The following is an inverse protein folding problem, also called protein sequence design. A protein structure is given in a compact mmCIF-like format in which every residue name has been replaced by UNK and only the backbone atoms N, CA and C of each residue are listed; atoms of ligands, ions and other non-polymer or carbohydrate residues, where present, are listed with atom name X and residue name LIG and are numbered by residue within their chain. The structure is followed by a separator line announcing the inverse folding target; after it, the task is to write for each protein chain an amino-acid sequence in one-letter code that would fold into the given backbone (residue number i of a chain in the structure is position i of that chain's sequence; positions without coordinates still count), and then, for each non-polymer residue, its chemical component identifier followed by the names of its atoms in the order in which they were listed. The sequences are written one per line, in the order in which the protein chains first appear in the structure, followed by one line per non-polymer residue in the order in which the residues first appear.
data_IF_859943880238
#
_entry.id   IF_859943880238
#
_cell.length_a   1.000
_cell.length_b   1.000
_cell.length_c   1.000
_cell.angle_alpha   90.00
_cell.angle_beta   90.00
_cell.angle_gamma   90.00
#
_symmetry.space_group_name_H-M   'P 1'
#
loop_
_entity.id
_entity.type
_entity.pdbx_description
1 polymer ?
#
# COMPACT_ATOMS: atom_id res chain seq x y z
N UNK A 1 -11.24 19.58 12.59
CA UNK A 1 -11.54 18.98 11.33
C UNK A 1 -11.28 17.56 11.26
N UNK A 2 -12.34 16.98 10.33
CA UNK A 2 -12.57 15.70 9.81
C UNK A 2 -11.34 15.33 8.91
N UNK A 3 -10.90 14.46 9.20
CA UNK A 3 -9.58 13.80 8.26
C UNK A 3 -9.58 12.68 7.42
N UNK A 4 -8.68 12.07 6.72
CA UNK A 4 -8.65 10.64 6.68
C UNK A 4 -7.24 10.55 7.09
N UNK A 5 -6.76 8.98 7.64
CA UNK A 5 -5.18 8.79 7.87
C UNK A 5 -4.64 7.82 6.82
N UNK A 6 -3.86 8.89 5.70
CA UNK A 6 -3.33 7.64 4.95
C UNK A 6 -2.00 7.22 5.14
N UNK A 7 -2.05 5.73 5.41
CA UNK A 7 -1.06 4.87 5.34
C UNK A 7 -0.18 4.44 4.19
N UNK A 8 1.32 4.93 3.96
CA UNK A 8 1.99 4.68 3.01
C UNK A 8 3.27 3.80 3.86
N UNK A 9 3.52 2.88 2.37
CA UNK A 9 4.59 2.12 2.52
C UNK A 9 5.67 2.75 1.28
N UNK A 10 6.73 3.52 2.23
CA UNK A 10 7.68 4.26 1.29
C UNK A 10 9.30 3.74 1.44
N UNK A 11 9.89 4.25 0.81
CA UNK A 11 11.55 4.01 1.17
C UNK A 11 12.44 5.23 1.48
N UNK A 12 12.86 4.77 3.11
CA UNK A 12 13.40 5.80 3.97
C UNK A 12 15.09 6.11 3.40
N UNK A 13 15.56 7.05 4.03
CA UNK A 13 16.57 7.58 3.31
C UNK A 13 17.87 6.43 3.00
N UNK A 14 17.92 5.46 4.12
CA UNK A 14 18.50 4.33 3.84
C UNK A 14 18.49 3.22 3.19
N UNK A 15 17.47 3.15 2.32
CA UNK A 15 17.11 2.39 1.30
C UNK A 15 15.68 1.34 2.06
N UNK A 16 15.53 1.37 2.97
CA UNK A 16 14.57 0.32 3.64
C UNK A 16 13.28 0.68 3.34
N UNK A 17 11.90 -0.08 3.63
CA UNK A 17 11.31 0.35 3.34
C UNK A 17 10.57 0.20 4.69
N UNK A 18 9.40 1.36 5.17
CA UNK A 18 8.87 1.72 6.14
C UNK A 18 7.44 2.07 5.98
N UNK A 19 6.77 1.84 7.20
CA UNK A 19 5.20 2.84 6.96
C UNK A 19 5.75 4.25 7.54
N UNK A 20 4.60 5.32 7.25
CA UNK A 20 4.53 6.33 7.76
C UNK A 20 2.26 7.04 7.72
N UNK A 21 2.39 7.25 8.34
CA UNK A 21 1.06 8.08 8.26
C UNK A 21 1.43 9.74 7.45
N UNK A 22 0.06 9.93 6.91
CA UNK A 22 -0.24 11.34 6.14
C UNK A 22 -1.61 11.66 6.40
N UNK A 23 -1.98 13.01 6.95
CA UNK A 23 -3.24 13.32 6.40
C UNK A 23 -3.73 13.47 5.84
N UNK A 24 -5.41 13.60 5.17
CA UNK A 24 -5.38 14.07 4.43
C UNK A 24 -7.04 14.50 5.02
N UNK A 25 -6.55 16.16 4.49
CA UNK A 25 -8.12 17.44 5.05
C UNK A 25 -9.33 16.47 4.19
N UNK A 26 -10.53 16.66 4.77
CA UNK A 26 -11.89 16.16 4.11
C UNK A 26 -12.76 17.66 4.40
N UNK A 27 -11.94 18.76 3.82
CA UNK A 27 -12.57 20.18 3.97
C UNK A 27 -13.59 20.01 2.85
N UNK A 28 -13.66 19.29 1.84
CA UNK A 28 -14.44 19.77 0.37
C UNK A 28 -16.05 18.76 0.94
N UNK A 29 -17.18 19.33 0.04
CA UNK A 29 -18.77 18.65 0.08
C UNK A 29 -19.14 19.39 1.05
N UNK A 30 -20.26 18.74 1.54
CA UNK A 30 -21.13 19.21 2.90
C UNK A 30 -20.60 18.49 3.71
N UNK A 31 -21.61 19.20 5.28
CA UNK A 31 -21.18 18.09 6.44
C UNK A 31 -21.78 16.74 6.55
N UNK A 32 -22.88 16.40 5.42
CA UNK A 32 -23.45 15.11 5.40
C UNK A 32 -22.30 14.25 4.70
N UNK A 33 -21.46 14.80 3.28
CA UNK A 33 -20.56 13.93 2.50
C UNK A 33 -19.42 14.50 2.23
N UNK A 34 -18.51 14.81 3.39
CA UNK A 34 -17.26 15.75 3.25
C UNK A 34 -16.32 14.75 2.28
N UNK A 35 -15.91 15.58 1.70
CA UNK A 35 -14.92 14.69 0.77
C UNK A 35 -13.29 15.20 0.93
N UNK A 36 -12.42 14.37 0.05
CA UNK A 36 -11.37 15.20 -0.03
C UNK A 36 -11.24 15.76 -1.36
N UNK A 37 -9.70 16.64 -1.71
CA UNK A 37 -9.63 16.89 -2.73
C UNK A 37 -9.66 15.74 -3.91
N UNK A 38 -10.14 16.27 -4.98
CA UNK A 38 -10.31 14.81 -6.00
C UNK A 38 -8.67 14.76 -6.47
N UNK A 39 -8.20 13.65 -6.14
CA UNK A 39 -6.51 13.28 -6.71
C UNK A 39 -6.73 12.34 -7.88
N UNK A 40 -6.11 12.94 -8.81
CA UNK A 40 -5.67 12.60 -10.05
C UNK A 40 -5.44 10.45 -10.01
N UNK A 41 -5.64 10.04 -10.90
CA UNK A 41 -5.79 8.50 -10.63
C UNK A 41 -4.93 8.41 -12.31
N UNK A 42 -3.93 7.13 -12.36
CA UNK A 42 -3.60 6.25 -13.89
C UNK A 42 -4.30 5.26 -13.82
N UNK A 43 -5.79 4.97 -13.42
CA UNK A 43 -6.16 3.49 -13.84
C UNK A 43 -6.67 2.63 -12.65
N UNK A 44 -7.39 2.11 -12.56
CA UNK A 44 -7.16 0.97 -11.50
C UNK A 44 -7.21 -0.80 -11.64
N UNK A 45 -7.43 -1.52 -11.42
CA UNK A 45 -6.90 -3.21 -11.38
C UNK A 45 -7.63 -3.73 -10.26
N UNK A 46 -8.47 -4.93 -10.28
CA UNK A 46 -8.53 -5.78 -9.21
C UNK A 46 -7.53 -6.93 -9.92
N UNK A 47 -6.73 -7.42 -8.40
CA UNK A 47 -6.15 -8.09 -8.10
C UNK A 47 -6.75 -9.58 -7.42
N UNK A 48 -6.75 -10.90 -8.00
CA UNK A 48 -7.21 -12.33 -6.80
C UNK A 48 -5.61 -12.69 -5.95
N UNK A 49 -5.38 -12.51 -5.46
CA UNK A 49 -4.50 -13.93 -4.74
C UNK A 49 -4.89 -15.11 -3.83
N UNK A 50 -4.30 -16.49 -4.34
CA UNK A 50 -5.17 -16.80 -3.52
C UNK A 50 -4.98 -17.76 -2.26
N UNK A 51 -5.16 -18.32 -1.63
CA UNK A 51 -5.06 -18.88 -0.37
C UNK A 51 -3.38 -19.52 -0.24
N UNK A 52 -2.55 -19.31 0.41
CA UNK A 52 -1.23 -19.56 0.46
C UNK A 52 0.26 -18.37 -0.19
N UNK A 53 -0.69 -17.30 -1.03
CA UNK A 53 -0.11 -16.81 -1.80
C UNK A 53 1.11 -16.27 -0.97
N UNK A 54 2.05 -15.84 -1.60
CA UNK A 54 3.21 -15.48 -0.77
C UNK A 54 4.03 -14.71 -2.00
N UNK A 55 4.69 -13.49 -2.23
CA UNK A 55 5.65 -13.16 -2.88
C UNK A 55 6.93 -13.07 -2.27
N UNK A 56 8.32 -13.08 -3.02
CA UNK A 56 9.51 -12.81 -2.24
C UNK A 56 9.59 -11.12 -2.12
N UNK A 57 11.03 -10.82 -1.99
CA UNK A 57 11.31 -9.12 -1.52
C UNK A 57 11.14 -8.70 -2.55
N UNK A 58 10.49 -7.49 -3.11
CA UNK A 58 10.42 -6.28 -4.23
C UNK A 58 10.13 -4.88 -3.92
N UNK A 59 10.32 -4.22 -4.74
CA UNK A 59 10.03 -2.75 -5.03
C UNK A 59 8.22 -2.17 -5.44
N UNK A 60 7.81 -1.24 -4.67
CA UNK A 60 6.84 -0.86 -5.88
C UNK A 60 7.01 -1.22 -7.38
N UNK A 61 5.79 -1.41 -8.13
CA UNK A 61 6.38 -1.68 -9.53
C UNK A 61 6.72 -0.20 -10.09
N UNK A 62 6.34 0.50 -11.45
CA UNK A 62 6.60 1.90 -11.71
C UNK A 62 5.83 2.63 -11.45
N UNK A 63 4.75 2.62 -10.65
CA UNK A 63 3.54 3.62 -10.52
C UNK A 63 3.85 3.27 -8.94
N UNK A 64 3.56 4.59 -7.90
CA UNK A 64 3.09 4.19 -7.01
C UNK A 64 1.48 3.97 -6.91
N UNK A 65 0.93 3.59 -5.76
CA UNK A 65 -0.85 2.92 -5.88
C UNK A 65 -1.07 3.00 -4.80
N UNK A 66 -2.71 3.17 -4.53
CA UNK A 66 -3.29 3.02 -3.54
C UNK A 66 -3.26 1.38 -3.67
N UNK A 67 -3.72 1.13 -2.38
CA UNK A 67 -4.03 -0.79 -2.60
C UNK A 67 -5.53 -0.91 -1.48
N UNK A 68 -6.42 -1.12 -1.76
CA UNK A 68 -7.37 -0.99 -0.89
C UNK A 68 -8.14 -2.58 -0.76
N UNK A 69 -7.84 -3.11 0.36
CA UNK A 69 -8.42 -4.71 0.69
C UNK A 69 -9.80 -4.53 0.68
N UNK A 70 -10.25 -5.62 -0.27
CA UNK A 70 -11.91 -5.69 -0.62
C UNK A 70 -12.18 -7.02 0.30
N UNK A 71 -11.80 -8.07 -0.06
CA UNK A 71 -11.93 -9.12 0.95
C UNK A 71 -10.48 -9.64 1.10
N UNK A 72 -10.69 -10.75 2.44
CA UNK A 72 -9.55 -11.28 2.70
C UNK A 72 -8.43 -10.65 3.66
N UNK A 73 -7.32 -10.60 3.93
CA UNK A 73 -5.85 -10.26 4.73
C UNK A 73 -5.07 -10.28 4.20
N UNK A 74 -4.34 -9.21 3.92
CA UNK A 74 -2.99 -8.88 3.36
C UNK A 74 -2.06 -8.46 4.74
N UNK A 75 -0.39 -9.32 3.79
CA UNK A 75 0.33 -8.63 5.07
C UNK A 75 1.37 -8.33 4.45
N UNK A 76 2.18 -7.39 5.23
CA UNK A 76 3.43 -6.61 3.99
C UNK A 76 4.27 -7.20 5.13
N UNK A 77 5.62 -7.33 4.71
CA UNK A 77 6.45 -7.66 5.71
C UNK A 77 7.95 -6.67 5.35
N UNK A 78 8.20 -6.48 6.40
CA UNK A 78 9.67 -5.57 6.04
C UNK A 78 10.84 -6.15 6.53
N UNK A 79 12.09 -5.61 6.08
CA UNK A 79 13.27 -6.42 6.36
C UNK A 79 13.76 -6.57 7.87
N UNK A 80 12.89 -5.39 9.07
CA UNK A 80 13.49 -5.35 10.15
C UNK A 80 12.57 -7.10 10.74
N UNK A 81 11.83 -7.32 9.75
CA UNK A 81 11.00 -9.05 10.24
C UNK A 81 9.93 -8.61 10.98
N UNK A 82 9.37 -7.37 11.12
CA UNK A 82 7.77 -7.33 11.09
C UNK A 82 7.02 -7.33 9.76
N UNK A 83 5.53 -7.62 10.02
CA UNK A 83 4.41 -7.76 9.70
C UNK A 83 3.08 -7.03 10.08
N UNK A 84 3.19 -6.27 8.94
CA UNK A 84 1.67 -5.52 8.94
C UNK A 84 0.82 -5.78 8.46
N UNK A 85 -0.95 -6.30 9.02
CA UNK A 85 -1.60 -6.93 8.69
C UNK A 85 -2.45 -5.90 7.85
N UNK A 86 -3.49 -6.11 6.97
CA UNK A 86 -4.07 -4.83 6.59
C UNK A 86 -5.79 -6.14 6.10
N UNK A 87 -6.70 -5.77 6.48
CA UNK A 87 -8.15 -6.96 6.60
C UNK A 87 -9.08 -5.92 5.87
N UNK A 88 -9.90 -6.61 5.38
CA UNK A 88 -11.00 -5.90 4.30
C UNK A 88 -11.58 -4.58 5.03
N UNK A 89 -11.67 -3.54 4.13
CA UNK A 89 -12.02 -2.41 4.40
C UNK A 89 -10.77 -0.98 5.05
N UNK A 90 -9.15 -1.75 5.07
CA UNK A 90 -8.15 -1.04 5.03
C UNK A 90 -7.28 -0.95 3.57
N UNK A 91 -7.03 0.08 3.53
CA UNK A 91 -5.39 0.12 3.03
C UNK A 91 -4.04 0.54 3.08
N UNK A 92 -3.13 0.69 2.46
CA UNK A 92 -1.92 1.67 1.79
C UNK A 92 -1.94 1.59 0.74
N UNK A 93 -0.81 2.80 0.59
CA UNK A 93 -0.55 3.45 -0.34
C UNK A 93 0.89 3.27 -0.92
N UNK A 94 1.50 2.49 -1.58
CA UNK A 94 2.54 1.45 -1.99
C UNK A 94 3.69 2.67 -2.73
N UNK A 95 4.57 3.12 -2.16
CA UNK A 95 6.01 3.86 -2.93
C UNK A 95 6.59 3.21 -2.22
N UNK A 96 6.99 2.44 -2.41
CA UNK A 96 8.17 2.00 -1.91
C UNK A 96 9.28 2.24 -3.34
N UNK A 97 10.16 2.97 -3.19
CA UNK A 97 10.61 3.22 -4.63
C UNK A 97 12.16 3.27 -4.45
N UNK A 98 13.38 2.93 -4.81
CA UNK A 98 15.04 2.86 -4.90
C UNK A 98 14.68 4.18 -5.27
N UNK A 99 15.54 5.20 -4.95
CA UNK A 99 16.38 6.28 -5.89
C UNK A 99 16.75 5.82 -7.49
N UNK A 100 16.90 6.41 -7.90
CA UNK A 100 17.53 6.20 -9.71
C UNK A 100 18.95 6.04 -9.57
N UNK A 101 19.38 4.52 -10.08
CA UNK A 101 20.78 4.24 -10.20
C UNK A 101 20.98 3.26 -8.96
N UNK A 102 20.06 3.51 -7.82
CA UNK A 102 20.22 2.30 -7.03
C UNK A 102 19.92 0.83 -6.87
N UNK A 103 20.66 -0.19 -7.30
CA UNK A 103 20.86 -1.67 -7.68
C UNK A 103 19.90 -2.19 -6.19
N UNK A 104 18.79 -2.85 -6.27
CA UNK A 104 17.83 -3.65 -5.89
C UNK A 104 18.64 -4.69 -5.28
N UNK A 105 18.27 -4.74 -3.77
CA UNK A 105 19.03 -6.07 -2.95
C UNK A 105 18.10 -6.48 -2.08
N UNK A 106 17.38 -7.86 -2.28
CA UNK A 106 16.68 -8.54 -1.85
C UNK A 106 16.53 -8.62 -0.20
N UNK A 107 18.19 -8.34 0.60
CA UNK A 107 18.83 -8.80 1.38
C UNK A 107 18.62 -7.12 2.17
N UNK A 108 18.39 -6.38 1.72
CA UNK A 108 18.24 -4.53 2.40
C UNK A 108 17.37 -3.82 1.89
N UNK A 109 16.95 -3.98 0.62
CA UNK A 109 15.67 -3.65 0.68
C UNK A 109 14.26 -3.91 -0.12
N UNK A 110 13.21 -3.18 0.06
CA UNK A 110 11.76 -3.63 -0.49
C UNK A 110 10.98 -4.42 0.46
N UNK A 111 9.92 -4.60 0.05
CA UNK A 111 8.81 -5.43 1.08
C UNK A 111 8.48 -6.81 0.66
N UNK A 112 8.16 -7.67 1.19
CA UNK A 112 7.06 -8.95 0.67
C UNK A 112 5.42 -8.74 0.88
N UNK A 113 4.86 -9.48 0.59
CA UNK A 113 3.69 -9.51 0.67
C UNK A 113 2.90 -10.78 0.38
N UNK A 114 1.66 -10.97 1.52
CA UNK A 114 1.47 -12.51 1.52
C UNK A 114 -0.16 -12.69 1.74
N UNK A 115 -0.94 -13.46 1.50
CA UNK A 115 -2.50 -13.67 1.69
C UNK A 115 -2.32 -14.55 2.93
N UNK A 116 -3.17 -14.16 3.89
CA UNK A 116 -3.52 -14.04 5.59
C UNK A 116 -4.97 -15.54 5.82
N UNK A 117 -4.48 -16.22 6.60
CA UNK A 117 -6.23 -16.85 6.72
C UNK A 117 -6.59 -17.40 5.52
N UNK A 118 -7.59 -18.23 5.85
CA UNK A 118 -8.49 -18.89 4.95
C UNK A 118 -9.25 -18.76 3.68
N UNK A 119 -9.64 -17.37 3.73
CA UNK A 119 -10.09 -16.59 2.09
C UNK A 119 -9.18 -15.99 1.55
N UNK A 120 -9.42 -16.43 0.25
CA UNK A 120 -8.52 -15.29 -0.64
C UNK A 120 -8.56 -13.96 -0.79
N UNK A 121 -7.80 -13.41 -1.14
CA UNK A 121 -7.13 -12.07 -1.33
C UNK A 121 -7.70 -11.40 -2.19
N UNK A 122 -8.45 -10.30 -1.90
CA UNK A 122 -9.32 -9.76 -3.17
C UNK A 122 -8.44 -8.25 -3.05
N UNK A 123 -8.47 -7.60 -3.89
CA UNK A 123 -7.44 -6.22 -4.03
C UNK A 123 -7.70 -5.30 -5.06
N UNK A 124 -7.89 -3.90 -4.77
CA UNK A 124 -8.23 -2.92 -5.73
C UNK A 124 -6.83 -2.46 -5.92
N UNK A 125 -6.52 -2.12 -6.56
CA UNK A 125 -5.00 -1.08 -6.94
C UNK A 125 -5.78 0.14 -7.81
N UNK A 126 -5.49 0.77 -7.29
CA UNK A 126 -5.47 2.37 -8.02
C UNK A 126 -4.39 3.69 -8.09
N UNK A 127 -3.64 3.34 -9.68
CA UNK A 127 -2.53 3.70 -9.68
C UNK A 127 -2.76 5.63 -9.40
N UNK A 128 -1.51 5.90 -9.05
CA UNK A 128 -1.34 6.77 -8.97
C UNK A 128 -0.48 8.06 -10.53
N UNK A 129 -0.55 9.06 -10.59
CA UNK A 129 -0.13 10.00 -11.74
C UNK A 129 1.08 9.91 -11.49
#
# INVERSE_FOLDING_TARGET
MTTFTKTILFTDTDGKARFKDEIIPMGEGTPAAMLSELFASGGYQLRHSPVGFRSQFHCTGASAQWVFILQGRMGIGLQDGSLREFKAGEHFYSADHLPDGRVFDAALHGHWSCQIGEEPLVTLFVRGT
#
